data_IF_549138441984
#
_entry.id   IF_549138441984
#
_cell.length_a   1.000
_cell.length_b   1.000
_cell.length_c   1.000
_cell.angle_alpha   90.00
_cell.angle_beta   90.00
_cell.angle_gamma   90.00
#
_symmetry.space_group_name_H-M   'P 1'
#
loop_
_entity.id
_entity.type
_entity.pdbx_description
1 polymer ?
#
# COMPACT_ATOMS: atom_id res chain seq x y z
N UNK A 1 11.84 -55.94 10.98
CA UNK A 1 12.41 -54.79 9.58
C UNK A 1 14.07 -54.89 10.17
N UNK A 2 14.65 -55.32 9.27
CA UNK A 2 15.89 -55.92 9.09
C UNK A 2 17.06 -54.62 9.25
N UNK A 3 17.63 -54.47 10.06
CA UNK A 3 19.09 -53.63 9.94
C UNK A 3 19.70 -53.26 8.63
N UNK A 4 19.70 -54.33 7.69
CA UNK A 4 20.02 -53.71 6.52
C UNK A 4 19.36 -52.91 5.39
N UNK A 5 18.15 -52.85 6.09
CA UNK A 5 16.82 -51.75 5.28
C UNK A 5 17.05 -49.89 6.01
N UNK A 6 18.01 -50.54 7.25
CA UNK A 6 17.99 -49.02 7.96
C UNK A 6 18.92 -48.56 7.31
N UNK A 7 20.22 -49.71 7.03
CA UNK A 7 21.53 -48.88 6.63
C UNK A 7 21.31 -48.49 5.21
N UNK A 8 20.81 -49.80 4.32
CA UNK A 8 20.29 -49.10 3.34
C UNK A 8 19.58 -47.90 3.29
N UNK A 9 18.76 -47.26 3.75
CA UNK A 9 17.98 -46.13 4.26
C UNK A 9 19.00 -45.10 4.23
N UNK A 10 19.96 -45.14 5.72
CA UNK A 10 21.09 -43.97 6.06
C UNK A 10 21.97 -44.09 4.56
N UNK A 11 22.01 -45.08 3.92
CA UNK A 11 23.22 -44.63 3.11
C UNK A 11 22.61 -43.87 1.70
N UNK A 12 21.23 -43.99 1.33
CA UNK A 12 20.67 -42.98 0.30
C UNK A 12 20.28 -41.38 0.87
N UNK A 13 20.31 -41.58 2.57
CA UNK A 13 20.23 -40.21 2.62
C UNK A 13 21.38 -39.42 3.10
N UNK A 14 22.79 -40.60 3.23
CA UNK A 14 24.22 -39.75 3.11
C UNK A 14 24.19 -39.04 1.77
N UNK A 15 23.97 -39.75 0.63
CA UNK A 15 24.14 -39.42 -0.83
C UNK A 15 23.38 -38.20 -0.89
N UNK A 16 22.24 -37.95 -0.83
CA UNK A 16 21.29 -37.13 -1.14
C UNK A 16 22.06 -36.05 -0.26
N UNK A 17 22.85 -36.06 1.11
CA UNK A 17 23.08 -34.23 1.38
C UNK A 17 24.27 -34.36 0.80
N UNK A 18 25.28 -35.29 0.20
CA UNK A 18 26.54 -35.13 -0.47
C UNK A 18 26.14 -34.17 -1.50
N UNK A 19 25.19 -34.28 -2.32
CA UNK A 19 24.78 -34.07 -3.86
C UNK A 19 23.92 -32.42 -3.60
N UNK A 20 23.38 -32.99 -2.26
CA UNK A 20 22.90 -31.32 -2.12
C UNK A 20 24.22 -29.97 -1.85
N UNK A 21 24.89 -30.73 -0.82
CA UNK A 21 26.44 -29.75 -0.51
C UNK A 21 27.55 -29.44 -1.54
N UNK A 22 27.29 -30.35 -3.03
CA UNK A 22 27.79 -29.77 -4.01
C UNK A 22 26.91 -29.05 -4.77
N UNK A 23 25.65 -29.03 -4.38
CA UNK A 23 24.96 -28.10 -5.87
C UNK A 23 25.10 -27.17 -4.88
N UNK A 24 25.12 -26.85 -3.62
CA UNK A 24 25.54 -25.95 -3.09
C UNK A 24 26.77 -24.88 -2.98
N UNK A 25 27.67 -25.63 -2.95
CA UNK A 25 29.04 -25.07 -3.53
C UNK A 25 28.82 -24.95 -5.30
N UNK A 26 28.20 -25.52 -6.09
CA UNK A 26 28.30 -25.04 -6.99
C UNK A 26 27.52 -23.67 -7.71
N UNK A 27 26.90 -23.18 -6.50
CA UNK A 27 25.71 -22.38 -6.39
C UNK A 27 26.38 -21.16 -6.00
N UNK A 28 27.64 -21.29 -5.42
CA UNK A 28 28.73 -20.55 -4.73
C UNK A 28 30.01 -19.83 -5.71
N UNK A 29 30.43 -21.20 -6.58
CA UNK A 29 31.41 -20.97 -7.35
C UNK A 29 31.68 -20.70 -8.40
N UNK A 30 29.83 -21.26 -9.07
CA UNK A 30 29.68 -20.60 -10.39
C UNK A 30 29.96 -19.40 -10.80
N UNK A 31 30.17 -18.76 -12.48
CA UNK A 31 30.49 -17.34 -12.44
C UNK A 31 29.00 -16.41 -12.24
N UNK A 32 30.02 -15.30 -11.62
CA UNK A 32 28.76 -14.49 -11.20
C UNK A 32 27.75 -14.26 -12.00
N UNK A 33 26.01 -14.81 -11.55
CA UNK A 33 25.04 -14.69 -12.52
C UNK A 33 24.87 -13.34 -13.21
N UNK A 34 25.01 -13.65 -14.49
CA UNK A 34 24.92 -11.99 -15.57
C UNK A 34 23.54 -11.71 -14.71
N UNK A 35 23.86 -10.37 -14.06
CA UNK A 35 22.95 -9.86 -13.37
C UNK A 35 22.02 -9.73 -13.77
N UNK A 36 20.85 -10.13 -13.03
CA UNK A 36 19.28 -10.15 -13.93
C UNK A 36 19.00 -8.67 -14.95
N UNK A 37 18.75 -9.11 -16.15
CA UNK A 37 18.03 -7.93 -16.90
C UNK A 37 17.30 -6.93 -15.97
N UNK A 38 17.53 -5.49 -15.93
CA UNK A 38 17.59 -4.63 -15.75
C UNK A 38 15.43 -5.22 -15.76
N UNK A 39 14.99 -5.21 -14.42
CA UNK A 39 13.58 -5.93 -14.06
C UNK A 39 12.77 -4.96 -15.28
N UNK A 40 12.32 -5.32 -16.00
CA UNK A 40 11.40 -4.46 -17.08
C UNK A 40 10.27 -3.94 -15.59
N UNK A 41 11.09 -2.92 -15.81
CA UNK A 41 9.58 -1.84 -15.22
C UNK A 41 8.16 -2.34 -15.54
N UNK A 42 7.42 -2.43 -14.95
CA UNK A 42 6.25 -2.51 -15.50
C UNK A 42 5.63 -1.81 -16.11
N UNK A 43 5.38 -1.53 -17.52
CA UNK A 43 5.26 -0.51 -18.55
C UNK A 43 3.92 0.15 -18.14
N UNK A 44 4.53 1.22 -17.60
CA UNK A 44 3.56 2.26 -16.23
C UNK A 44 2.19 2.04 -17.50
N UNK A 45 1.21 1.75 -17.08
CA UNK A 45 -0.11 1.71 -17.63
C UNK A 45 -0.28 3.54 -17.25
N UNK A 46 -0.48 4.12 -18.35
CA UNK A 46 -1.40 5.53 -17.75
C UNK A 46 -2.22 5.69 -16.89
N UNK A 47 -2.28 6.77 -16.24
CA UNK A 47 -3.17 7.01 -15.17
C UNK A 47 -4.75 6.95 -16.03
N UNK A 48 -5.54 6.56 -15.44
CA UNK A 48 -7.25 6.58 -15.62
C UNK A 48 -7.45 8.74 -15.51
N UNK A 49 -7.13 8.84 -14.52
CA UNK A 49 -7.21 9.94 -14.45
C UNK A 49 -6.49 10.76 -14.36
N UNK A 50 -6.16 11.81 -15.06
CA UNK A 50 -4.62 12.63 -14.72
C UNK A 50 -4.69 13.46 -13.69
N UNK A 51 -5.26 14.00 -12.90
CA UNK A 51 -5.38 14.37 -11.24
C UNK A 51 -6.12 13.56 -10.27
N UNK A 52 -5.93 14.01 -9.36
CA UNK A 52 -6.85 13.81 -7.86
C UNK A 52 -7.85 14.31 -8.12
N UNK A 53 -7.88 15.46 -8.51
CA UNK A 53 -9.09 16.30 -8.63
C UNK A 53 -10.52 15.59 -9.83
N UNK A 54 -9.85 15.10 -10.44
CA UNK A 54 -10.53 14.41 -11.15
C UNK A 54 -10.90 13.07 -10.81
N UNK A 55 -9.74 12.44 -10.35
CA UNK A 55 -10.35 10.59 -9.57
C UNK A 55 -11.29 11.24 -8.47
N UNK A 56 -11.09 12.05 -7.55
CA UNK A 56 -12.35 12.74 -6.68
C UNK A 56 -14.05 12.79 -7.85
N UNK A 57 -13.68 13.92 -8.22
CA UNK A 57 -15.08 13.94 -8.98
C UNK A 57 -16.02 12.97 -9.49
N UNK A 58 -14.85 12.19 -10.36
CA UNK A 58 -15.87 10.76 -11.05
C UNK A 58 -15.64 9.57 -10.42
N UNK A 59 -14.65 9.50 -9.69
CA UNK A 59 -15.20 8.27 -8.76
C UNK A 59 -15.37 8.29 -6.78
N UNK A 60 -14.46 9.14 -6.60
CA UNK A 60 -14.97 9.15 -4.98
C UNK A 60 -16.74 10.04 -4.64
N UNK A 61 -16.80 10.94 -5.69
CA UNK A 61 -18.25 11.85 -5.59
C UNK A 61 -19.19 11.04 -5.33
N UNK A 62 -19.51 10.56 -7.13
CA UNK A 62 -20.18 9.94 -6.83
C UNK A 62 -20.31 8.22 -6.07
N UNK A 63 -19.16 7.76 -5.74
CA UNK A 63 -19.31 6.13 -5.17
C UNK A 63 -20.16 6.55 -3.58
N UNK A 64 -19.48 7.78 -2.88
CA UNK A 64 -19.92 7.97 -1.22
C UNK A 64 -20.71 9.10 -1.08
N UNK A 65 -21.86 9.47 -2.64
CA UNK A 65 -22.88 10.50 -2.24
C UNK A 65 -24.29 10.33 -1.17
N UNK A 66 -24.42 8.72 -1.18
CA UNK A 66 -25.64 8.49 -0.63
C UNK A 66 -24.97 8.69 0.68
N UNK A 67 -23.85 8.30 1.15
CA UNK A 67 -23.85 8.26 2.75
C UNK A 67 -22.98 9.42 3.49
N UNK A 68 -23.54 10.64 3.03
CA UNK A 68 -23.74 11.95 3.62
C UNK A 68 -24.88 12.39 4.12
N UNK A 69 -25.96 11.22 4.25
CA UNK A 69 -27.40 10.72 4.63
C UNK A 69 -26.66 10.64 6.57
N UNK A 70 -26.78 11.04 7.58
CA UNK A 70 -26.69 10.85 9.01
C UNK A 70 -25.65 11.04 9.69
N UNK A 71 -24.77 10.82 10.10
CA UNK A 71 -23.19 10.97 10.85
C UNK A 71 -21.76 11.60 10.11
N UNK A 72 -22.19 11.50 8.83
CA UNK A 72 -21.05 11.75 7.92
C UNK A 72 -20.83 13.19 7.78
N UNK A 73 -19.60 13.91 7.63
CA UNK A 73 -18.88 15.22 7.17
C UNK A 73 -18.47 15.00 5.61
N UNK A 74 -18.34 16.35 4.74
CA UNK A 74 -17.50 15.96 3.84
C UNK A 74 -17.41 17.76 3.97
N UNK A 75 -16.49 17.91 3.24
CA UNK A 75 -15.82 19.31 2.87
C UNK A 75 -15.41 19.63 1.52
N UNK A 76 -16.44 20.84 0.88
CA UNK A 76 -16.39 21.01 -0.80
C UNK A 76 -15.23 21.43 -1.42
N UNK A 77 -14.60 21.91 -0.07
CA UNK A 77 -12.99 22.41 -0.18
C UNK A 77 -12.06 21.36 0.17
N UNK A 78 -12.21 20.30 -0.08
CA UNK A 78 -11.39 19.13 0.67
C UNK A 78 -10.07 18.96 0.36
N UNK A 79 -9.56 19.92 -0.85
CA UNK A 79 -8.15 20.33 -1.41
C UNK A 79 -7.48 20.70 -0.63
N UNK A 80 -7.96 21.42 0.54
CA UNK A 80 -7.85 22.40 1.32
C UNK A 80 -7.42 21.97 2.62
N UNK A 81 -7.37 20.57 2.36
CA UNK A 81 -7.30 20.14 4.30
C UNK A 81 -6.37 18.63 4.15
N UNK A 82 -4.79 19.12 4.75
CA UNK A 82 -3.78 18.20 4.32
C UNK A 82 -4.05 16.50 4.32
N UNK A 83 -4.59 16.98 5.77
CA UNK A 83 -4.43 15.11 5.90
C UNK A 83 -6.06 14.57 4.59
N UNK A 84 -6.67 15.49 4.75
CA UNK A 84 -7.71 15.10 3.59
C UNK A 84 -7.20 14.28 2.35
N UNK A 85 -6.09 15.42 1.34
CA UNK A 85 -5.62 15.01 0.62
C UNK A 85 -3.99 14.33 0.42
N UNK A 86 -4.30 14.38 1.23
CA UNK A 86 -3.16 12.96 1.50
C UNK A 86 -3.80 11.62 1.31
N UNK A 87 -4.69 11.55 2.41
CA UNK A 87 -5.24 10.29 2.40
C UNK A 87 -5.90 9.71 0.76
N UNK A 88 -6.65 10.91 0.40
CA UNK A 88 -7.48 10.73 -1.26
C UNK A 88 -5.95 10.46 -2.38
N UNK A 89 -4.95 11.19 -2.09
CA UNK A 89 -4.05 10.63 -2.53
C UNK A 89 -3.46 8.76 -2.80
N UNK A 90 -3.39 8.85 -1.85
CA UNK A 90 -3.55 6.94 -1.43
C UNK A 90 -4.13 6.05 -1.94
N UNK A 91 -5.72 6.69 -1.51
CA UNK A 91 -7.16 5.77 -2.16
C UNK A 91 -6.72 5.89 -3.89
N UNK A 92 -6.50 7.04 -4.22
CA UNK A 92 -6.22 7.19 -5.87
C UNK A 92 -5.16 6.16 -6.39
N UNK A 93 -4.08 6.67 -5.85
CA UNK A 93 -3.04 5.32 -6.76
C UNK A 93 -2.94 4.08 -6.34
N UNK A 94 -3.70 3.57 -4.71
CA UNK A 94 -3.82 2.58 -5.12
C UNK A 94 -5.23 1.99 -6.04
N UNK A 95 -6.05 2.97 -6.61
CA UNK A 95 -7.02 2.72 -7.42
C UNK A 95 -6.46 2.09 -8.66
N UNK A 96 -5.65 3.02 -8.93
CA UNK A 96 -4.99 2.70 -10.32
C UNK A 96 -4.27 1.64 -10.49
N UNK A 97 -3.67 1.47 -9.42
CA UNK A 97 -3.10 -0.14 -9.48
C UNK A 97 -3.52 -1.55 -9.42
N UNK A 98 -4.83 -1.31 -8.39
CA UNK A 98 -6.09 -2.27 -8.22
C UNK A 98 -6.81 -2.82 -9.30
N UNK A 99 -7.43 -1.76 -9.81
CA UNK A 99 -8.18 -1.58 -11.40
C UNK A 99 -7.70 -2.31 -12.53
N UNK A 100 -6.52 -2.67 -12.47
CA UNK A 100 -5.88 -3.59 -13.49
C UNK A 100 -5.78 -5.11 -13.18
N UNK A 101 -6.32 -5.21 -11.54
CA UNK A 101 -6.81 -6.72 -11.20
C UNK A 101 -8.09 -7.03 -11.92
N UNK A 102 -8.41 -8.09 -12.82
CA UNK A 102 -9.46 -8.13 -13.33
C UNK A 102 -10.67 -8.86 -12.73
N UNK A 103 -10.07 -9.66 -11.31
CA UNK A 103 -10.88 -10.01 -10.66
C UNK A 103 -11.83 -9.84 -9.52
N UNK A 104 -10.35 -9.50 -8.46
CA UNK A 104 -11.07 -9.36 -7.38
C UNK A 104 -10.68 -7.53 -6.83
N UNK A 105 -9.84 -7.00 -7.76
CA UNK A 105 -8.78 -5.87 -7.54
C UNK A 105 -9.38 -4.59 -7.13
N UNK A 106 -11.01 -4.34 -7.71
CA UNK A 106 -11.38 -3.26 -7.34
C UNK A 106 -12.29 -3.69 -5.95
N UNK A 107 -13.03 -5.10 -5.43
CA UNK A 107 -13.00 -5.23 -4.17
C UNK A 107 -12.27 -5.12 -3.01
N UNK A 108 -11.08 -5.38 -3.53
CA UNK A 108 -10.15 -5.07 -2.59
C UNK A 108 -9.68 -3.86 -2.47
N UNK A 109 -9.59 -2.75 -3.09
CA UNK A 109 -9.87 -1.63 -3.44
C UNK A 109 -10.65 -1.35 -2.51
N UNK A 110 -12.26 -1.37 -2.47
CA UNK A 110 -12.99 -0.99 -1.61
C UNK A 110 -12.55 -1.60 0.09
N UNK A 111 -12.56 -2.50 0.34
CA UNK A 111 -12.59 -3.31 1.73
C UNK A 111 -11.27 -2.76 1.97
N UNK A 112 -10.17 -2.87 1.55
CA UNK A 112 -8.65 -2.85 2.37
C UNK A 112 -8.49 -1.15 2.58
N UNK A 113 -8.63 -0.21 1.23
CA UNK A 113 -7.99 0.85 0.96
C UNK A 113 -9.75 2.02 1.15
N UNK A 114 -10.56 1.82 0.12
CA UNK A 114 -11.05 3.29 0.18
C UNK A 114 -12.35 3.08 1.39
N UNK A 115 -12.72 2.22 1.75
CA UNK A 115 -13.93 2.23 2.92
C UNK A 115 -13.02 3.03 4.14
N UNK A 116 -12.20 1.85 4.66
CA UNK A 116 -11.94 2.35 5.80
C UNK A 116 -11.14 3.71 5.85
N UNK A 117 -10.43 4.21 4.74
CA UNK A 117 -10.06 6.03 4.27
C UNK A 117 -11.13 7.13 4.17
N UNK A 118 -12.39 6.52 3.71
CA UNK A 118 -13.60 7.33 3.39
C UNK A 118 -14.35 7.40 5.23
N UNK A 119 -14.47 6.32 5.90
CA UNK A 119 -15.16 6.78 7.23
C UNK A 119 -14.57 7.29 8.00
N UNK A 120 -12.74 7.54 8.15
CA UNK A 120 -11.86 8.34 8.68
C UNK A 120 -11.83 10.18 8.11
N UNK A 121 -12.08 10.11 6.79
CA UNK A 121 -12.25 11.57 6.37
C UNK A 121 -13.99 12.01 6.39
N UNK A 122 -14.74 11.39 6.83
CA UNK A 122 -16.08 12.16 6.81
C UNK A 122 -16.72 11.51 8.17
N UNK A 123 -15.62 11.16 9.17
CA UNK A 123 -15.67 11.06 10.98
C UNK A 123 -16.29 12.69 11.43
N UNK A 124 -16.81 12.35 12.38
CA UNK A 124 -17.77 13.74 12.29
C UNK A 124 -16.74 14.03 13.84
N UNK A 125 -16.07 13.41 14.48
CA UNK A 125 -15.62 13.77 15.72
C UNK A 125 -14.19 13.83 15.48
N UNK A 126 -13.69 13.29 14.72
CA UNK A 126 -12.33 12.76 14.37
C UNK A 126 -11.64 12.79 12.93
N UNK A 127 -12.36 13.29 12.37
CA UNK A 127 -11.91 13.56 10.52
C UNK A 127 -11.84 15.10 10.33
N UNK A 128 -10.84 15.10 9.39
CA UNK A 128 -10.22 16.54 9.02
C UNK A 128 -11.63 17.57 8.43
N UNK A 129 -12.91 17.30 8.71
CA UNK A 129 -14.22 17.88 8.13
C UNK A 129 -14.93 18.07 9.23
N UNK A 130 -14.28 17.79 10.50
CA UNK A 130 -15.41 18.22 11.74
C UNK A 130 -15.43 19.39 11.60
N UNK A 131 -14.32 20.57 11.70
CA UNK A 131 -14.89 21.87 11.75
C UNK A 131 -15.65 22.42 10.54
N UNK A 132 -15.90 21.65 9.35
CA UNK A 132 -16.72 22.63 8.03
C UNK A 132 -17.99 21.73 8.45
N UNK A 133 -19.16 23.05 8.06
CA UNK A 133 -20.42 22.93 7.86
C UNK A 133 -20.89 23.69 8.06
N UNK A 134 -22.04 24.27 7.64
CA UNK A 134 -23.28 25.08 7.52
C UNK A 134 -22.22 26.33 6.44
N UNK A 135 -21.58 25.94 5.20
CA UNK A 135 -21.35 26.66 4.29
C UNK A 135 -19.92 27.33 4.94
N UNK A 136 -19.48 26.73 5.98
CA UNK A 136 -18.07 26.83 6.43
C UNK A 136 -16.66 25.91 5.98
N UNK A 137 -15.59 27.05 5.64
CA UNK A 137 -14.73 26.13 5.80
C UNK A 137 -13.09 26.35 6.86
N UNK A 138 -12.98 25.36 7.61
CA UNK A 138 -11.86 25.77 8.29
C UNK A 138 -11.20 24.58 8.18
N UNK A 139 -9.76 24.74 7.64
CA UNK A 139 -8.55 24.19 7.61
C UNK A 139 -7.97 24.02 8.96
N UNK A 140 -7.12 22.44 9.58
CA UNK A 140 -6.38 22.76 10.60
C UNK A 140 -5.50 23.44 10.36
N UNK A 141 -5.01 24.19 11.67
CA UNK A 141 -3.41 24.44 12.04
C UNK A 141 -2.45 23.12 11.80
N UNK A 142 -1.21 23.30 11.40
CA UNK A 142 -0.70 21.90 11.70
C UNK A 142 0.23 21.49 12.85
N UNK A 143 0.47 20.46 13.58
CA UNK A 143 0.91 20.20 14.69
C UNK A 143 2.17 21.42 15.09
N UNK A 144 2.28 22.13 16.62
CA UNK A 144 3.49 22.27 16.82
C UNK A 144 4.45 21.11 17.06
N UNK A 145 5.54 21.76 16.02
CA UNK A 145 6.78 20.78 16.09
C UNK A 145 7.94 21.91 16.70
N UNK A 146 8.66 21.34 17.43
CA UNK A 146 9.98 21.89 17.96
C UNK A 146 11.38 21.09 17.31
N UNK A 147 12.36 21.80 16.99
CA UNK A 147 13.96 21.43 16.47
C UNK A 147 14.34 20.18 17.45
N UNK A 148 15.03 19.24 16.88
CA UNK A 148 15.56 18.74 17.62
C UNK A 148 16.52 19.26 17.88
N UNK A 149 17.64 18.92 19.47
CA UNK A 149 19.01 19.68 19.59
C UNK A 149 19.76 19.48 18.84
N UNK A 150 20.82 19.93 17.96
CA UNK A 150 22.20 19.69 17.42
C UNK A 150 22.59 18.45 17.84
N UNK A 151 22.78 17.52 16.55
CA UNK A 151 23.53 16.34 17.01
C UNK A 151 22.61 14.97 17.79
N UNK A 152 20.86 15.18 17.60
CA UNK A 152 20.63 14.67 17.85
C UNK A 152 20.58 13.13 17.31
N UNK A 153 20.96 13.65 15.76
CA UNK A 153 20.86 12.28 14.56
C UNK A 153 21.69 12.02 14.38
N UNK A 154 23.39 12.68 14.62
CA UNK A 154 24.36 11.87 14.71
C UNK A 154 24.78 10.46 14.93
N UNK A 155 23.48 9.87 15.89
CA UNK A 155 23.91 8.26 16.37
C UNK A 155 22.54 7.54 16.10
N UNK A 156 21.77 8.17 14.82
CA UNK A 156 20.88 7.17 14.67
C UNK A 156 21.03 6.58 13.00
#
# INVERSE_FOLDING_TARGET
MTDDAVTAQLARQAQQLDDLEQAVADLRTGPPASAPPPAAQPATVAPRWATLAEFVEHVIAPLYAQHLTGNGTWCGSWWDHDDARVRLEAVWRAWEVLRLEPTTGIARWLRDVADPQMDRLRDRDRGPFRACGDGKHLAAPPLPVEKPPAGFWDHH
#
